data_IF_960729995464
#
_entry.id   IF_960729995464
#
_cell.length_a   1.000
_cell.length_b   1.000
_cell.length_c   1.000
_cell.angle_alpha   90.00
_cell.angle_beta   90.00
_cell.angle_gamma   90.00
#
_symmetry.space_group_name_H-M   'P 1'
#
loop_
_entity.id
_entity.type
_entity.pdbx_description
1 polymer ?
#
# COMPACT_ATOMS: atom_id res chain seq x y z
N UNK A 1 -16.65 29.64 3.80
CA UNK A 1 -15.91 28.94 3.19
C UNK A 1 -15.23 27.45 4.36
N UNK A 2 -15.41 26.48 4.66
CA UNK A 2 -14.83 25.93 5.30
C UNK A 2 -13.51 25.04 5.03
N UNK A 3 -12.45 24.43 5.62
CA UNK A 3 -11.36 24.21 5.56
C UNK A 3 -11.18 22.89 6.55
N UNK A 4 -11.06 21.39 5.78
CA UNK A 4 -10.50 20.35 6.73
C UNK A 4 -9.19 20.20 6.59
N UNK A 5 -8.06 19.60 7.66
CA UNK A 5 -6.99 19.31 7.04
C UNK A 5 -7.38 17.72 6.79
N UNK A 6 -6.00 17.50 5.57
CA UNK A 6 -6.12 15.96 5.33
C UNK A 6 -5.43 15.06 6.06
N UNK A 7 -5.71 14.06 6.06
CA UNK A 7 -5.47 12.77 7.21
C UNK A 7 -4.30 12.45 7.49
N UNK A 8 -3.42 12.89 5.80
CA UNK A 8 -1.95 13.03 6.16
C UNK A 8 -1.57 13.69 7.73
N UNK A 9 -1.84 15.35 7.37
CA UNK A 9 -1.82 15.64 8.53
C UNK A 9 -1.90 15.56 9.87
N UNK A 10 -2.83 14.71 10.80
CA UNK A 10 -2.65 14.21 12.07
C UNK A 10 -2.07 12.74 11.76
N UNK A 11 -1.49 12.12 10.67
CA UNK A 11 -0.71 10.72 10.85
C UNK A 11 0.62 11.27 10.92
N UNK A 12 1.24 12.28 10.27
CA UNK A 12 2.63 13.18 10.63
C UNK A 12 2.55 13.84 11.94
N UNK A 13 1.42 14.17 12.50
CA UNK A 13 1.77 14.71 14.09
C UNK A 13 1.31 13.33 15.25
N UNK A 14 1.25 12.21 14.56
CA UNK A 14 1.17 11.46 15.42
C UNK A 14 -0.35 11.25 16.46
N UNK A 15 -1.45 11.76 15.36
CA UNK A 15 -2.72 11.56 16.28
C UNK A 15 -3.65 10.94 15.54
N UNK A 16 -4.34 10.33 16.29
CA UNK A 16 -5.58 9.36 15.84
C UNK A 16 -6.33 10.17 14.73
N UNK A 17 -7.06 9.61 13.48
CA UNK A 17 -7.34 9.86 12.62
C UNK A 17 -8.80 10.35 13.37
N UNK A 18 -9.17 11.35 12.78
CA UNK A 18 -10.28 11.64 13.34
C UNK A 18 -11.87 10.77 13.12
N UNK A 19 -12.96 10.94 13.81
CA UNK A 19 -13.99 9.95 13.52
C UNK A 19 -14.93 9.84 12.31
N UNK A 20 -15.33 9.13 12.04
CA UNK A 20 -15.91 9.14 10.37
C UNK A 20 -16.99 10.47 10.36
N UNK A 21 -17.76 10.96 11.51
CA UNK A 21 -18.61 11.76 11.53
C UNK A 21 -18.01 13.30 11.06
N UNK A 22 -16.33 13.46 11.21
CA UNK A 22 -16.04 14.61 11.28
C UNK A 22 -15.87 15.07 9.08
N UNK A 23 -16.21 13.71 8.55
CA UNK A 23 -15.64 14.08 7.13
C UNK A 23 -17.10 14.57 6.96
N UNK A 24 -18.18 13.87 7.06
CA UNK A 24 -19.27 13.98 6.39
C UNK A 24 -19.30 13.32 5.59
N UNK A 25 -19.24 13.64 4.23
CA UNK A 25 -19.77 12.88 3.36
C UNK A 25 -18.50 12.83 1.99
N UNK A 26 -17.66 13.36 2.62
CA UNK A 26 -16.01 12.56 2.15
C UNK A 26 -16.00 13.88 0.85
N UNK A 27 -16.30 14.94 1.21
CA UNK A 27 -16.52 16.35 0.02
C UNK A 27 -15.01 16.51 -0.50
N UNK A 28 -13.91 16.37 -0.09
CA UNK A 28 -12.72 16.81 -0.12
C UNK A 28 -11.81 15.61 -0.68
N UNK A 29 -12.09 14.49 -0.80
CA UNK A 29 -11.86 13.43 -0.47
C UNK A 29 -10.28 13.12 -1.84
N UNK A 30 -10.42 13.54 -2.75
CA UNK A 30 -9.28 14.27 -3.89
C UNK A 30 -8.14 15.06 -3.33
N UNK A 31 -8.50 15.54 -2.33
CA UNK A 31 -7.16 16.28 -1.60
C UNK A 31 -6.70 15.42 -0.39
N UNK A 32 -7.31 14.24 -0.12
CA UNK A 32 -6.93 13.14 0.92
C UNK A 32 -7.16 13.78 2.15
N UNK A 33 -8.82 14.49 2.37
CA UNK A 33 -9.32 14.79 3.44
C UNK A 33 -10.41 13.23 3.68
N UNK A 34 -9.92 12.41 4.53
CA UNK A 34 -11.13 11.30 5.30
C UNK A 34 -10.94 10.25 3.77
N UNK A 35 -9.28 10.36 3.37
CA UNK A 35 -8.63 8.80 2.49
C UNK A 35 -8.42 7.99 3.17
N UNK A 36 -7.71 7.95 3.94
CA UNK A 36 -7.22 6.78 4.66
C UNK A 36 -8.47 6.42 6.05
N UNK A 37 -9.24 7.07 6.47
CA UNK A 37 -10.56 6.78 6.89
C UNK A 37 -11.54 6.19 6.27
N UNK A 38 -11.41 6.55 4.97
CA UNK A 38 -12.60 5.51 4.12
C UNK A 38 -11.98 4.60 3.62
N UNK A 39 -10.58 4.50 3.44
CA UNK A 39 -10.00 2.96 3.34
C UNK A 39 -10.15 2.09 4.27
N UNK A 40 -9.92 2.47 5.28
CA UNK A 40 -10.41 1.94 6.88
C UNK A 40 -11.54 1.40 6.67
N UNK A 41 -12.44 1.93 6.17
CA UNK A 41 -13.99 1.90 6.41
C UNK A 41 -14.16 0.66 5.38
N UNK A 42 -13.58 0.66 4.49
CA UNK A 42 -14.34 -0.34 3.12
C UNK A 42 -13.50 -1.24 3.67
N UNK A 43 -12.37 -1.31 3.89
CA UNK A 43 -11.72 -2.53 4.69
C UNK A 43 -12.76 -3.30 5.46
N UNK A 44 -13.18 -2.62 6.26
CA UNK A 44 -14.16 -3.44 7.38
C UNK A 44 -15.30 -4.15 6.86
N UNK A 45 -15.52 -3.12 5.60
CA UNK A 45 -16.63 -3.85 5.05
C UNK A 45 -16.61 -4.88 4.17
N UNK A 46 -14.92 -5.24 3.38
CA UNK A 46 -14.59 -5.99 2.90
C UNK A 46 -14.25 -7.53 3.56
N UNK A 47 -14.05 -6.77 4.65
CA UNK A 47 -12.83 -8.10 5.98
C UNK A 47 -14.12 -9.17 5.92
N UNK A 48 -15.56 -8.81 6.26
CA UNK A 48 -16.40 -9.48 6.56
C UNK A 48 -17.28 -10.81 5.38
N UNK A 49 -16.24 -10.38 4.31
CA UNK A 49 -16.44 -11.30 2.78
C UNK A 49 -14.96 -12.28 2.90
N UNK A 50 -13.73 -11.66 3.51
CA UNK A 50 -12.63 -12.81 3.29
C UNK A 50 -12.63 -14.23 3.70
N UNK A 51 -12.21 -14.75 2.82
CA UNK A 51 -12.25 -16.41 2.78
C UNK A 51 -11.79 -16.77 4.31
N UNK A 52 -11.83 -18.09 4.88
CA UNK A 52 -11.11 -18.28 6.21
C UNK A 52 -9.70 -19.31 5.47
N UNK A 53 -9.64 -19.90 4.78
CA UNK A 53 -8.29 -20.01 4.31
C UNK A 53 -8.22 -19.72 2.42
N UNK A 54 -6.59 -19.36 2.08
CA UNK A 54 -6.27 -19.61 1.04
C UNK A 54 -5.42 -21.14 0.36
N UNK A 55 -5.46 -21.56 -0.72
CA UNK A 55 -4.59 -22.52 -1.52
C UNK A 55 -3.93 -21.39 -2.79
N UNK A 56 -2.77 -21.74 -3.06
CA UNK A 56 -2.20 -22.05 -2.23
C UNK A 56 -1.73 -21.72 -1.26
N UNK A 57 0.01 -21.96 -0.04
CA UNK A 57 0.28 -21.16 0.78
C UNK A 57 0.95 -19.79 0.20
N UNK A 58 0.44 -18.38 0.65
CA UNK A 58 1.32 -17.54 0.25
C UNK A 58 1.56 -16.83 1.04
N UNK A 59 2.72 -15.44 0.67
CA UNK A 59 3.48 -14.46 1.40
C UNK A 59 3.38 -13.62 1.00
N UNK A 60 3.04 -12.10 1.17
CA UNK A 60 3.39 -11.17 0.47
C UNK A 60 4.28 -10.10 1.50
N UNK A 61 4.62 -8.99 0.73
CA UNK A 61 5.53 -7.69 1.66
C UNK A 61 4.33 -6.89 0.76
N UNK A 62 4.06 -5.64 1.84
CA UNK A 62 2.94 -4.76 1.77
C UNK A 62 3.61 -3.71 2.07
N UNK A 63 4.48 -2.63 0.84
CA UNK A 63 4.87 -1.45 0.85
C UNK A 63 4.23 -0.07 0.84
N UNK A 64 4.29 -0.07 1.98
CA UNK A 64 3.25 1.38 2.38
C UNK A 64 3.98 2.63 3.51
N UNK A 65 4.11 3.86 2.99
CA UNK A 65 4.74 5.58 3.61
C UNK A 65 5.21 4.89 5.06
N UNK A 66 5.69 4.79 6.45
CA UNK A 66 5.67 4.97 7.31
C UNK A 66 4.43 5.76 8.18
N UNK A 67 4.10 6.92 7.74
CA UNK A 67 2.71 8.05 7.87
C UNK A 67 1.78 6.88 8.64
N UNK A 68 1.11 5.72 7.56
CA UNK A 68 0.49 5.06 7.76
C UNK A 68 0.49 3.98 8.30
N UNK A 69 1.71 3.48 9.23
CA UNK A 69 1.45 2.63 9.78
C UNK A 69 0.95 1.73 11.15
N UNK A 70 0.57 3.23 11.51
CA UNK A 70 -0.25 2.58 12.97
C UNK A 70 -1.83 2.70 12.78
N UNK A 71 -2.21 2.79 11.77
CA UNK A 71 -3.16 3.19 11.15
C UNK A 71 -3.98 1.99 10.21
N UNK A 72 -3.03 1.31 9.79
CA UNK A 72 -3.07 -0.11 8.79
C UNK A 72 -2.50 -1.28 9.73
N UNK A 73 -1.91 -1.00 10.60
CA UNK A 73 -2.08 -2.45 11.42
C UNK A 73 -2.90 -3.29 11.44
N UNK A 74 -4.31 -2.52 11.70
CA UNK A 74 -5.45 -3.52 12.01
C UNK A 74 -5.83 -4.39 10.45
N UNK A 75 -5.82 -3.95 9.26
CA UNK A 75 -5.65 -4.58 8.17
C UNK A 75 -4.92 -5.71 8.16
N UNK A 76 -3.07 -5.67 8.34
CA UNK A 76 -2.66 -6.57 8.25
C UNK A 76 -2.84 -7.62 9.31
N UNK A 77 -3.50 -7.16 10.45
CA UNK A 77 -3.44 -8.66 11.70
C UNK A 77 -5.02 -9.35 10.94
N UNK A 78 -5.41 -8.25 10.20
CA UNK A 78 -6.80 -9.30 9.84
C UNK A 78 -7.08 -9.68 8.54
N UNK A 79 -5.78 -9.98 7.75
CA UNK A 79 -5.33 -10.53 7.05
C UNK A 79 -4.59 -11.74 7.29
N UNK A 80 -3.63 -11.37 8.10
CA UNK A 80 -2.89 -12.46 8.62
C UNK A 80 -4.09 -13.62 9.94
N UNK A 81 -5.18 -13.53 9.78
CA UNK A 81 -5.96 -14.37 10.68
C UNK A 81 -6.45 -15.43 9.00
N UNK A 82 -6.06 -15.37 7.78
CA UNK A 82 -6.56 -16.49 6.71
C UNK A 82 -5.57 -17.67 6.99
N UNK A 83 -6.20 -18.80 6.75
CA UNK A 83 -5.41 -20.11 7.19
C UNK A 83 -4.60 -19.80 5.54
N UNK A 84 -3.04 -20.20 5.66
CA UNK A 84 -2.14 -19.84 4.04
C UNK A 84 -2.00 -18.43 3.92
N UNK A 85 -2.13 -17.62 4.32
CA UNK A 85 -1.66 -16.38 4.18
C UNK A 85 -0.92 -15.75 5.37
N UNK A 86 0.13 -15.13 4.57
CA UNK A 86 1.23 -14.73 5.44
C UNK A 86 1.44 -13.04 4.71
N UNK A 87 1.14 -12.21 5.46
CA UNK A 87 0.99 -10.45 4.89
C UNK A 87 2.24 -9.49 6.19
N UNK A 88 3.14 -9.00 5.05
CA UNK A 88 3.98 -8.79 6.29
C UNK A 88 3.78 -6.85 5.58
N UNK A 89 3.37 -6.61 6.25
CA UNK A 89 3.75 -4.66 6.25
C UNK A 89 5.18 -4.31 6.33
N UNK A 90 5.87 -3.17 4.98
CA UNK A 90 7.10 -2.67 5.23
C UNK A 90 6.66 -1.11 5.27
N UNK A 91 6.72 -0.70 6.46
CA UNK A 91 6.40 0.59 6.43
C UNK A 91 7.97 1.69 5.99
N UNK A 92 7.92 2.11 5.61
CA UNK A 92 9.04 3.05 4.51
C UNK A 92 8.99 4.42 4.86
N UNK A 93 10.20 5.05 5.12
CA UNK A 93 10.45 6.52 5.16
C UNK A 93 11.36 6.56 3.21
N UNK A 94 11.37 8.34 2.96
CA UNK A 94 12.13 8.29 2.24
C UNK A 94 12.96 9.14 2.43
N UNK A 95 14.46 8.31 2.24
CA UNK A 95 15.62 9.30 1.85
C UNK A 95 15.57 9.38 1.01
N UNK A 96 15.02 9.35 0.01
CA UNK A 96 15.47 10.52 -1.25
C UNK A 96 14.93 11.91 -1.46
N UNK A 97 14.19 11.79 -0.29
CA UNK A 97 13.18 13.17 -0.27
C UNK A 97 14.02 13.72 1.65
N UNK A 98 14.58 13.20 1.97
CA UNK A 98 15.21 13.16 3.05
C UNK A 98 14.21 12.89 4.64
N UNK A 99 12.99 12.59 4.31
CA UNK A 99 12.19 12.86 5.17
C UNK A 99 11.74 11.44 6.26
N UNK A 100 11.99 11.89 7.50
CA UNK A 100 11.63 10.95 8.92
C UNK A 100 10.00 10.24 8.73
N UNK A 101 9.04 11.01 8.47
CA UNK A 101 7.65 10.64 7.99
C UNK A 101 7.56 10.47 6.39
N UNK A 102 6.48 9.54 6.17
CA UNK A 102 6.44 9.86 4.86
C UNK A 102 4.91 8.97 4.27
N UNK A 103 4.28 9.89 3.65
CA UNK A 103 3.13 9.34 2.74
C UNK A 103 3.24 8.35 1.58
N UNK A 104 2.64 7.06 1.83
CA UNK A 104 2.96 5.96 0.75
C UNK A 104 3.13 6.72 -0.60
N UNK A 105 2.67 7.77 -1.31
CA UNK A 105 2.20 8.53 -2.61
C UNK A 105 3.94 9.17 -3.08
N UNK A 106 4.77 9.25 -1.55
CA UNK A 106 5.78 10.22 -1.84
C UNK A 106 7.36 9.02 -1.92
N UNK A 107 6.98 7.89 -1.56
CA UNK A 107 7.82 6.44 -2.16
C UNK A 107 8.30 6.71 -3.05
N UNK A 108 9.69 6.39 -3.27
CA UNK A 108 10.49 6.32 -4.71
C UNK A 108 10.74 4.92 -4.32
N UNK A 109 11.40 4.69 -6.25
CA UNK A 109 11.93 2.91 -6.38
C UNK A 109 12.94 3.23 -5.33
N UNK A 110 13.96 4.41 -5.30
CA UNK A 110 15.06 3.88 -4.63
C UNK A 110 14.45 3.81 -2.97
N UNK A 111 13.81 4.13 -2.51
CA UNK A 111 13.54 4.08 -1.17
C UNK A 111 13.18 2.52 -0.55
N UNK A 112 12.59 1.86 -1.93
CA UNK A 112 11.67 0.95 -1.37
C UNK A 112 13.59 -0.50 -1.83
N UNK A 113 14.01 -0.08 -3.25
CA UNK A 113 14.97 -1.19 -3.25
C UNK A 113 15.86 -0.78 -1.70
N UNK A 114 16.14 0.36 -1.45
CA UNK A 114 17.53 0.37 -0.16
C UNK A 114 16.98 -0.08 0.91
N UNK A 115 15.83 -0.30 1.38
CA UNK A 115 15.25 -0.87 2.74
C UNK A 115 14.59 -2.31 2.35
N UNK A 116 14.64 -2.70 1.06
CA UNK A 116 13.68 -4.37 0.97
C UNK A 116 14.77 -4.88 0.01
N UNK A 117 16.49 -4.32 -0.12
CA UNK A 117 17.16 -5.34 -0.59
C UNK A 117 18.11 -6.38 0.07
N UNK A 118 18.04 -7.39 -0.37
CA UNK A 118 18.28 -8.73 0.36
C UNK A 118 17.12 -9.24 1.22
N UNK A 119 16.35 -8.49 1.79
CA UNK A 119 15.16 -9.04 2.92
C UNK A 119 14.88 -10.24 2.26
N UNK A 120 13.35 -11.30 3.30
CA UNK A 120 12.64 -12.13 2.75
C UNK A 120 11.51 -11.87 2.41
N UNK A 121 11.06 -11.26 1.10
CA UNK A 121 9.74 -10.68 0.67
C UNK A 121 8.99 -11.36 0.30
N UNK A 122 8.84 -12.89 0.75
CA UNK A 122 7.67 -13.62 0.03
C UNK A 122 7.45 -14.17 -1.15
N UNK A 123 6.50 -14.53 -2.00
CA UNK A 123 6.22 -14.42 -3.02
C UNK A 123 5.93 -13.21 -3.88
N UNK A 124 5.25 -12.26 -3.04
CA UNK A 124 5.46 -10.91 -4.11
C UNK A 124 5.55 -9.35 -2.95
N UNK A 125 5.86 -8.56 -3.31
CA UNK A 125 5.70 -7.41 -3.11
C UNK A 125 4.57 -6.40 -3.48
N UNK A 126 3.81 -5.97 -2.47
CA UNK A 126 2.48 -5.09 -3.10
C UNK A 126 2.83 -3.75 -3.01
N UNK A 127 2.42 -3.31 -3.92
CA UNK A 127 2.72 -1.63 -4.23
C UNK A 127 1.49 -0.97 -4.37
N UNK A 128 1.15 0.00 -3.29
CA UNK A 128 0.06 0.78 -3.30
C UNK A 128 0.16 1.61 -5.52
N UNK A 129 -0.39 1.82 -6.19
CA UNK A 129 -0.29 2.28 -7.27
C UNK A 129 -0.04 3.88 -7.29
N UNK A 130 -0.27 4.23 -6.43
CA UNK A 130 -0.71 5.93 -6.07
C UNK A 130 1.14 6.32 -5.83
N UNK A 131 2.13 5.35 -5.79
CA UNK A 131 3.61 5.41 -5.75
C UNK A 131 4.25 5.77 -7.21
N UNK A 132 3.00 5.41 -8.08
CA UNK A 132 3.70 5.48 -9.28
C UNK A 132 2.76 6.58 -10.17
N UNK A 133 3.80 6.61 -11.34
CA UNK A 133 3.14 8.20 -12.49
C UNK A 133 1.89 7.49 -13.07
N UNK A 134 1.54 8.52 -13.36
CA UNK A 134 -0.16 8.45 -14.25
C UNK A 134 0.83 7.93 -15.57
N UNK A 135 0.56 6.94 -15.90
CA UNK A 135 0.62 5.98 -17.32
C UNK A 135 -0.53 5.37 -18.11
N UNK A 136 -0.41 6.46 -19.24
CA UNK A 136 -1.25 5.01 -20.11
C UNK A 136 -1.08 4.02 -20.78
N UNK A 137 0.38 3.40 -20.37
CA UNK A 137 0.83 2.03 -20.43
C UNK A 137 0.19 1.44 -19.28
N UNK A 138 -0.31 -0.20 -20.11
CA UNK A 138 -0.30 -1.17 -18.81
C UNK A 138 1.18 -1.75 -18.54
N UNK A 139 1.99 -1.77 -19.40
CA UNK A 139 3.18 -2.22 -19.40
C UNK A 139 4.26 -1.38 -18.19
N UNK A 140 4.19 -2.52 -16.98
CA UNK A 140 5.23 -2.72 -16.11
C UNK A 140 6.66 -1.95 -16.61
N UNK A 141 7.07 -1.87 -17.60
CA UNK A 141 8.33 -1.24 -17.69
C UNK A 141 8.24 0.20 -18.37
N UNK A 142 7.04 0.05 -18.44
CA UNK A 142 6.70 1.93 -19.16
C UNK A 142 5.87 2.18 -17.85
N UNK A 143 6.10 1.92 -17.02
CA UNK A 143 5.84 2.44 -15.22
C UNK A 143 6.75 3.07 -14.42
N UNK A 144 6.67 4.14 -14.36
CA UNK A 144 7.99 4.80 -12.86
C UNK A 144 7.29 5.11 -11.99
N UNK A 145 8.43 5.08 -10.84
CA UNK A 145 7.93 5.66 -9.72
C UNK A 145 8.75 7.68 -10.05
N UNK A 146 8.76 8.24 -8.90
CA UNK A 146 8.60 9.91 -8.82
C UNK A 146 10.29 10.16 -9.18
N UNK A 147 11.61 9.19 -9.13
CA UNK A 147 12.69 9.32 -9.38
C UNK A 147 12.87 8.58 -10.84
N UNK A 148 12.58 8.07 -11.81
CA UNK A 148 12.43 7.87 -12.85
C UNK A 148 12.97 5.86 -12.91
N UNK A 149 12.60 5.54 -11.26
CA UNK A 149 13.25 4.15 -11.37
C UNK A 149 11.33 3.64 -11.83
N UNK A 150 11.95 2.89 -12.90
CA UNK A 150 10.81 1.72 -13.68
C UNK A 150 10.53 0.64 -12.60
N UNK A 151 8.90 0.32 -12.75
CA UNK A 151 8.71 -0.94 -11.48
C UNK A 151 9.06 -2.21 -12.41
N UNK A 152 9.64 -2.07 -13.25
CA UNK A 152 11.23 -3.76 -13.77
C UNK A 152 12.06 -3.50 -13.30
N UNK A 153 12.66 -2.63 -12.78
CA UNK A 153 13.62 -2.32 -12.21
C UNK A 153 13.78 -2.63 -11.11
N UNK A 154 12.96 -2.02 -9.90
CA UNK A 154 12.63 -2.03 -8.91
C UNK A 154 12.76 -3.78 -8.92
N UNK A 155 11.70 -4.73 -9.56
CA UNK A 155 11.81 -6.26 -9.36
C UNK A 155 12.78 -6.78 -9.47
N UNK A 156 13.54 -6.03 -10.72
CA UNK A 156 14.97 -7.20 -10.89
C UNK A 156 16.05 -6.56 -9.66
N UNK A 157 15.99 -5.35 -8.90
CA UNK A 157 16.53 -5.51 -7.76
C UNK A 157 16.32 -6.06 -6.73
N UNK A 158 14.83 -6.09 -6.51
CA UNK A 158 14.53 -6.88 -5.27
C UNK A 158 14.43 -8.42 -5.58
N UNK A 159 14.88 -8.95 -6.52
CA UNK A 159 14.73 -10.00 -7.17
C UNK A 159 13.27 -10.52 -7.03
N UNK A 160 12.48 -10.26 -6.74
CA UNK A 160 10.87 -10.12 -6.57
C UNK A 160 9.94 -9.84 -7.72
N UNK A 161 8.51 -10.73 -7.42
CA UNK A 161 7.40 -10.19 -8.02
C UNK A 161 7.35 -8.74 -7.53
N UNK A 162 6.66 -7.83 -8.03
CA UNK A 162 6.22 -6.47 -7.81
C UNK A 162 5.32 -6.63 -8.44
N UNK A 163 4.06 -6.29 -7.53
CA UNK A 163 2.29 -6.07 -7.97
C UNK A 163 2.03 -4.34 -7.47
N UNK A 164 1.85 -4.47 -8.44
CA UNK A 164 0.64 -2.63 -7.95
C UNK A 164 -0.75 -3.15 -7.85
N UNK A 165 -0.88 -2.29 -6.95
CA UNK A 165 -2.76 -2.33 -6.32
C UNK A 165 -2.82 -1.03 -6.29
N UNK A 166 -4.22 -1.32 -7.02
CA UNK A 166 -4.53 -0.04 -6.97
C UNK A 166 -6.26 0.66 -6.11
N UNK A 167 -6.21 -0.43 -5.34
CA UNK A 167 -6.83 -0.26 -4.54
C UNK A 167 -7.18 -1.66 -3.27
N UNK A 168 -8.29 -1.37 -2.31
CA UNK A 168 -9.04 -2.52 -1.76
C UNK A 168 -8.97 -3.86 -2.49
N UNK A 169 -9.77 -3.88 -3.51
CA UNK A 169 -10.15 -5.16 -3.98
C UNK A 169 -9.12 -5.85 -4.39
N UNK A 170 -8.21 -5.21 -5.50
CA UNK A 170 -6.86 -5.49 -5.89
C UNK A 170 -5.82 -5.92 -4.93
N UNK A 171 -6.15 -5.33 -3.74
CA UNK A 171 -4.93 -5.95 -2.31
C UNK A 171 -5.46 -6.93 -2.24
N UNK A 172 -6.95 -7.24 -1.88
CA UNK A 172 -7.84 -8.59 -1.24
C UNK A 172 -7.70 -9.60 -2.46
N UNK A 173 -7.89 -9.17 -3.55
CA UNK A 173 -8.08 -9.89 -4.64
C UNK A 173 -6.11 -10.89 -4.98
N UNK A 174 -4.80 -10.04 -4.61
CA UNK A 174 -3.57 -10.29 -4.87
C UNK A 174 -3.42 -11.58 -3.67
N UNK A 175 -4.48 -11.32 -2.12
CA UNK A 175 -4.25 -12.12 -1.09
C UNK A 175 -4.74 -13.03 -1.28
N UNK A 176 -5.75 -13.40 -1.92
CA UNK A 176 -7.05 -14.43 -1.88
C UNK A 176 -7.36 -15.12 -3.08
N UNK A 177 -6.59 -14.45 -4.15
CA UNK A 177 -6.32 -15.74 -5.36
C UNK A 177 -5.74 -17.11 -5.72
N UNK A 178 -6.13 -17.44 -6.37
CA UNK A 178 -5.38 -19.10 -6.54
C UNK A 178 -4.39 -18.63 -7.40
N UNK A 179 -3.98 -17.79 -8.23
CA UNK A 179 -3.28 -17.80 -9.06
C UNK A 179 -2.29 -16.27 -8.70
N UNK A 180 -1.14 -16.50 -8.53
CA UNK A 180 -0.04 -14.89 -8.93
C UNK A 180 0.00 -14.68 -10.41
N UNK A 181 -0.08 -13.24 -11.45
CA UNK A 181 0.45 -12.95 -12.19
C UNK A 181 1.69 -13.68 -12.38
N UNK A 182 2.00 -14.30 -13.55
CA UNK A 182 3.40 -14.65 -13.28
C UNK A 182 4.06 -13.22 -14.10
N UNK A 183 5.00 -13.20 -13.69
CA UNK A 183 6.52 -12.61 -13.87
C UNK A 183 6.44 -12.98 -16.11
N UNK A 184 6.22 -11.69 -16.99
CA UNK A 184 6.72 -11.83 -18.11
C UNK A 184 8.02 -12.47 -18.52
#
# INVERSE_FOLDING_TARGET
>A
TFAWLADEWFLLARQPLPPESHYEAYPQIGNGVGSIRLFLKEFEALAATLPPTVSPVRSFTWVVGNAVEQAFTPIVQRLNQIEGLSVTMAPLNSQYWGQEITVTGLLTGQDIASQLMGKVLGDAVLLPALMLKQSDSQRPEETYFLDDMSLAQLANKLNCLVLSVEGLPELVAACTSSTLPRHP
#
